data_IF_868276966199
#
_entry.id   IF_868276966199
#
_cell.length_a   1.000
_cell.length_b   1.000
_cell.length_c   1.000
_cell.angle_alpha   90.00
_cell.angle_beta   90.00
_cell.angle_gamma   90.00
#
_symmetry.space_group_name_H-M   'P 1'
#
loop_
_entity.id
_entity.type
_entity.pdbx_description
1 polymer ?
#
# COMPACT_ATOMS: atom_id res chain seq x y z
N UNK A 1 56.31 51.96 2.58
CA UNK A 1 55.70 51.00 1.98
C UNK A 1 56.06 50.35 1.02
N UNK A 2 55.42 49.14 1.85
CA UNK A 2 55.65 47.50 1.99
C UNK A 2 53.66 46.82 2.22
N UNK A 3 53.21 46.72 1.09
CA UNK A 3 52.42 45.86 0.87
C UNK A 3 52.06 44.43 1.01
N UNK A 4 51.08 44.42 2.43
CA UNK A 4 51.24 42.78 2.78
C UNK A 4 49.68 42.07 1.70
N UNK A 5 50.45 40.92 1.14
CA UNK A 5 48.54 40.33 0.18
C UNK A 5 48.10 39.21 1.52
N UNK A 6 47.29 39.80 1.63
CA UNK A 6 46.54 38.79 2.51
C UNK A 6 45.87 36.78 2.10
N UNK A 7 46.79 36.57 2.40
CA UNK A 7 45.84 34.93 1.57
C UNK A 7 44.70 34.52 2.49
N UNK A 8 43.51 35.15 1.97
CA UNK A 8 42.07 34.33 2.25
C UNK A 8 41.64 32.79 2.24
N UNK A 9 41.84 32.47 2.79
CA UNK A 9 41.38 30.94 2.93
C UNK A 9 40.21 30.84 2.80
N UNK A 10 39.59 30.64 1.40
CA UNK A 10 38.04 30.02 1.70
C UNK A 10 37.58 28.77 2.07
N UNK A 11 37.02 29.09 3.22
CA UNK A 11 36.17 27.99 4.00
C UNK A 11 35.21 27.19 3.49
N UNK A 12 35.31 25.86 2.88
CA UNK A 12 34.22 25.13 2.55
C UNK A 12 32.96 25.59 3.03
N UNK A 13 31.61 25.72 2.98
CA UNK A 13 30.38 25.53 4.08
C UNK A 13 30.28 24.10 4.01
N UNK A 14 30.24 23.66 4.99
CA UNK A 14 29.75 22.17 5.37
C UNK A 14 28.27 22.03 5.32
N UNK A 15 28.41 21.05 4.39
CA UNK A 15 26.77 20.61 3.92
C UNK A 15 26.32 19.96 5.88
N UNK A 16 25.17 20.83 5.94
CA UNK A 16 24.85 20.42 7.25
C UNK A 16 24.23 18.95 6.74
N UNK A 17 24.95 17.48 7.72
CA UNK A 17 24.67 16.43 8.07
C UNK A 17 23.03 16.34 7.78
N UNK A 18 23.01 15.29 7.08
CA UNK A 18 21.80 14.55 7.16
C UNK A 18 21.75 13.24 8.30
N UNK A 19 20.84 13.85 9.14
CA UNK A 19 20.71 13.47 10.31
C UNK A 19 21.37 11.18 10.27
N UNK A 20 22.30 11.20 10.28
CA UNK A 20 23.17 9.56 10.14
C UNK A 20 23.12 8.99 11.53
N UNK A 21 22.97 8.08 12.03
CA UNK A 21 23.52 7.17 12.93
C UNK A 21 25.14 7.30 13.01
N UNK A 22 25.92 7.31 14.20
CA UNK A 22 27.43 6.92 13.91
C UNK A 22 28.05 6.23 12.88
N UNK A 23 27.30 4.41 12.69
CA UNK A 23 27.69 3.72 12.00
C UNK A 23 26.97 3.48 10.72
N UNK A 24 26.23 5.05 10.11
CA UNK A 24 25.95 5.11 8.97
C UNK A 24 24.36 4.31 8.37
N UNK A 25 24.20 3.49 9.01
CA UNK A 25 22.70 3.21 8.66
C UNK A 25 21.72 4.23 8.30
N UNK A 26 21.12 4.68 7.55
CA UNK A 26 20.23 5.43 7.43
C UNK A 26 18.89 4.88 8.67
N UNK A 27 18.67 6.47 9.32
CA UNK A 27 17.35 6.02 9.89
C UNK A 27 15.99 5.55 8.94
N UNK A 28 15.93 4.59 9.84
CA UNK A 28 14.53 4.22 9.25
C UNK A 28 13.53 5.05 9.57
N UNK A 29 12.70 5.95 9.56
CA UNK A 29 11.57 6.79 9.02
C UNK A 29 10.29 5.43 10.62
N UNK A 30 10.18 5.42 11.43
CA UNK A 30 9.23 4.33 11.96
C UNK A 30 8.12 4.31 11.24
N UNK A 31 7.67 3.17 10.45
CA UNK A 31 6.05 3.35 10.17
C UNK A 31 5.72 3.40 11.61
N UNK A 32 5.14 4.52 12.56
CA UNK A 32 4.07 4.31 12.92
C UNK A 32 3.00 2.96 12.92
N UNK A 33 3.30 2.11 13.68
CA UNK A 33 2.85 0.97 13.97
C UNK A 33 0.67 1.60 14.78
N UNK A 34 -0.31 2.11 13.32
CA UNK A 34 -1.57 2.54 14.09
C UNK A 34 -1.87 1.39 15.25
N UNK A 35 -1.81 1.71 16.66
CA UNK A 35 -2.50 0.98 17.65
C UNK A 35 -3.95 0.94 17.56
N UNK A 36 -4.82 -0.21 16.76
CA UNK A 36 -5.91 0.12 17.03
C UNK A 36 -6.66 -0.51 18.68
N UNK A 37 -6.93 1.18 19.23
CA UNK A 37 -7.98 0.44 20.24
C UNK A 37 -9.22 0.04 20.19
N UNK A 38 -9.49 -1.36 20.43
CA UNK A 38 -10.95 -1.67 20.53
C UNK A 38 -12.37 -0.21 20.55
N UNK A 39 -13.13 -0.57 20.06
CA UNK A 39 -14.56 0.51 20.09
C UNK A 39 -14.54 0.92 21.72
N UNK A 40 -14.63 0.07 22.58
CA UNK A 40 -15.01 -0.10 24.04
C UNK A 40 -14.13 -0.06 25.16
N UNK A 41 -12.60 0.25 24.65
CA UNK A 41 -11.71 0.50 25.91
C UNK A 41 -11.88 2.15 26.27
N UNK A 42 -11.73 2.14 27.49
CA UNK A 42 -11.82 3.27 28.58
C UNK A 42 -10.73 4.19 27.94
N UNK A 43 -9.75 3.87 27.34
CA UNK A 43 -8.49 4.49 26.88
C UNK A 43 -8.25 5.37 25.64
N UNK A 44 -9.80 4.77 25.15
CA UNK A 44 -9.83 5.93 23.59
C UNK A 44 -10.20 7.54 24.02
N UNK A 45 -10.41 7.97 24.68
CA UNK A 45 -10.60 9.28 25.27
C UNK A 45 -9.40 10.25 24.64
N UNK A 46 -8.13 9.07 25.56
CA UNK A 46 -7.28 9.59 25.70
C UNK A 46 -6.10 9.72 24.21
N UNK A 47 -6.49 9.02 23.06
CA UNK A 47 -5.97 8.85 22.20
C UNK A 47 -6.47 9.06 20.61
N UNK A 48 -8.12 10.00 20.81
CA UNK A 48 -8.64 10.75 19.60
C UNK A 48 -7.77 11.69 19.06
N UNK A 49 -7.82 11.67 17.70
CA UNK A 49 -7.46 12.88 16.83
C UNK A 49 -6.12 12.51 16.49
N UNK A 50 -5.21 10.72 16.57
CA UNK A 50 -4.18 10.83 16.05
C UNK A 50 -3.76 11.58 15.27
N UNK A 51 -2.50 12.43 14.77
CA UNK A 51 -1.99 12.81 14.11
C UNK A 51 -1.15 11.85 12.55
N UNK A 52 -0.96 11.68 11.58
CA UNK A 52 -0.76 11.02 10.60
C UNK A 52 0.09 11.90 9.48
N UNK A 53 0.28 11.17 8.41
CA UNK A 53 0.52 12.01 6.84
C UNK A 53 -0.21 11.11 6.23
N UNK A 54 -0.66 11.93 5.04
CA UNK A 54 -0.95 10.68 4.10
C UNK A 54 -0.27 10.49 3.02
N UNK A 55 -0.51 9.18 2.53
CA UNK A 55 0.46 8.30 1.98
C UNK A 55 0.66 8.85 0.70
N UNK A 56 -0.13 9.72 0.27
CA UNK A 56 -0.53 9.90 -1.58
C UNK A 56 0.36 11.59 -1.30
N UNK A 57 -0.20 12.52 -0.62
CA UNK A 57 0.81 13.57 -1.02
C UNK A 57 1.38 14.30 0.57
N UNK A 58 1.72 13.67 1.69
CA UNK A 58 2.02 13.90 2.51
C UNK A 58 2.68 14.17 3.23
N UNK A 59 0.89 15.10 3.19
CA UNK A 59 0.43 16.40 4.25
C UNK A 59 -0.49 15.45 5.47
N UNK A 60 -0.35 16.53 6.67
CA UNK A 60 -0.74 15.85 7.61
C UNK A 60 -2.07 16.22 7.66
N UNK A 61 -2.67 14.71 8.84
CA UNK A 61 -3.84 14.25 8.85
C UNK A 61 -4.21 13.76 9.81
N UNK A 62 -5.74 14.22 10.62
CA UNK A 62 -6.03 13.89 11.43
C UNK A 62 -6.65 12.34 11.54
N UNK A 63 -6.52 11.39 12.31
CA UNK A 63 -7.74 10.71 12.61
C UNK A 63 -8.66 10.34 13.36
N UNK A 64 -9.79 9.98 13.03
CA UNK A 64 -11.05 10.08 14.42
C UNK A 64 -11.58 9.13 13.73
N UNK A 65 -12.82 8.30 14.71
CA UNK A 65 -13.66 6.98 14.59
C UNK A 65 -14.90 8.10 14.58
N UNK A 66 -15.84 7.56 13.21
CA UNK A 66 -17.16 8.18 12.79
C UNK A 66 -18.18 7.23 13.82
N UNK A 67 -19.30 8.06 14.09
CA UNK A 67 -20.33 7.01 14.92
C UNK A 67 -20.71 5.76 14.40
N UNK A 68 -20.50 5.47 13.10
CA UNK A 68 -20.65 3.52 12.42
C UNK A 68 -18.94 3.25 12.77
N UNK A 69 -18.60 3.47 14.16
CA UNK A 69 -17.13 2.99 14.05
C UNK A 69 -15.95 2.76 12.92
N UNK A 70 -16.47 3.12 11.58
CA UNK A 70 -15.65 3.06 10.87
C UNK A 70 -14.72 4.85 10.68
N UNK A 71 -13.26 4.27 10.61
CA UNK A 71 -12.07 5.54 10.88
C UNK A 71 -12.10 6.51 9.73
N UNK A 72 -11.88 7.96 9.71
CA UNK A 72 -11.96 9.30 8.57
C UNK A 72 -10.94 10.04 8.94
N UNK A 73 -9.96 10.05 7.92
CA UNK A 73 -9.15 10.80 8.34
C UNK A 73 -9.54 12.19 7.83
N UNK A 74 -9.51 13.33 8.46
CA UNK A 74 -10.12 14.85 8.16
C UNK A 74 -8.09 15.52 8.55
N UNK A 75 -8.81 16.71 7.44
CA UNK A 75 -7.76 17.29 7.42
C UNK A 75 -7.72 18.67 9.16
N UNK A 76 -6.19 18.37 9.37
CA UNK A 76 -5.84 18.82 10.64
C UNK A 76 -6.66 20.73 10.88
N UNK A 77 -6.83 21.06 9.73
CA UNK A 77 -7.25 22.95 9.90
C UNK A 77 -8.74 22.74 10.12
N UNK A 78 -9.50 23.58 11.11
CA UNK A 78 -10.83 23.93 11.34
C UNK A 78 -10.92 25.29 10.03
N UNK A 79 -12.27 24.75 9.62
CA UNK A 79 -12.48 25.79 8.03
C UNK A 79 -13.63 26.20 8.72
N UNK A 80 -14.28 27.45 8.35
CA UNK A 80 -15.42 28.37 8.56
C UNK A 80 -16.73 27.28 7.56
N UNK A 81 -17.68 27.16 7.74
CA UNK A 81 -18.83 26.23 7.41
C UNK A 81 -19.39 27.30 6.14
N UNK A 82 -19.38 28.49 5.90
CA UNK A 82 -19.71 29.54 5.07
C UNK A 82 -19.01 29.04 3.64
N UNK A 83 -17.54 28.57 4.06
CA UNK A 83 -17.02 28.58 2.58
C UNK A 83 -16.79 26.88 2.38
N UNK A 84 -17.56 26.04 3.19
CA UNK A 84 -17.34 24.73 2.35
C UNK A 84 -19.00 23.96 2.23
N UNK A 85 -18.63 23.14 1.22
CA UNK A 85 -20.11 23.08 0.77
C UNK A 85 -20.64 22.09 1.91
N UNK A 86 -21.65 21.30 2.29
CA UNK A 86 -22.39 21.13 3.16
C UNK A 86 -22.30 19.55 3.38
N UNK A 87 -22.34 18.68 2.14
CA UNK A 87 -21.43 17.67 1.53
C UNK A 87 -20.05 17.14 2.26
N UNK A 88 -19.48 18.18 2.20
CA UNK A 88 -17.76 18.10 2.82
C UNK A 88 -17.88 18.20 4.23
N UNK A 89 -18.68 18.83 5.00
CA UNK A 89 -18.78 19.71 6.36
C UNK A 89 -18.55 18.44 7.38
N UNK A 90 -17.63 18.54 8.42
CA UNK A 90 -17.85 17.03 9.73
C UNK A 90 -17.40 18.20 10.87
N UNK A 91 -17.93 17.50 12.01
CA UNK A 91 -17.64 18.10 13.12
C UNK A 91 -17.34 17.17 14.29
N UNK A 92 -16.51 16.96 15.48
CA UNK A 92 -16.18 16.61 16.20
C UNK A 92 -16.88 16.32 17.55
N UNK A 93 -17.16 15.38 17.50
CA UNK A 93 -18.05 15.10 19.48
C UNK A 93 -17.18 14.56 19.99
N UNK A 94 -16.60 14.84 21.31
CA UNK A 94 -16.46 13.67 22.10
C UNK A 94 -15.07 12.92 21.68
N UNK A 95 -14.55 13.44 20.48
CA UNK A 95 -13.69 12.90 19.39
C UNK A 95 -13.80 12.18 18.48
N UNK A 96 -15.25 11.56 18.41
CA UNK A 96 -16.04 11.00 17.22
C UNK A 96 -16.41 12.07 16.24
N UNK A 97 -16.52 11.87 14.93
CA UNK A 97 -16.47 12.36 13.90
C UNK A 97 -17.63 12.43 13.18
N UNK A 98 -18.54 13.42 12.92
CA UNK A 98 -20.15 13.02 12.62
C UNK A 98 -19.97 13.58 11.11
N UNK A 99 -20.81 13.38 10.14
CA UNK A 99 -20.67 14.16 9.06
C UNK A 99 -21.81 15.20 8.80
N UNK A 100 -22.09 16.58 8.80
CA UNK A 100 -23.03 17.55 8.40
C UNK A 100 -22.13 18.68 9.75
N UNK A 101 -23.00 19.10 9.60
CA UNK A 101 -23.20 20.41 10.96
C UNK A 101 -23.87 20.19 11.99
N UNK A 102 -22.97 20.68 13.09
CA UNK A 102 -23.48 20.23 14.67
C UNK A 102 -24.35 21.78 14.78
N UNK A 103 -24.52 22.56 14.06
CA UNK A 103 -24.71 24.41 14.01
C UNK A 103 -23.62 24.80 14.23
N UNK A 104 -22.27 23.98 14.29
CA UNK A 104 -20.97 25.16 14.68
C UNK A 104 -20.83 26.32 13.22
N UNK A 105 -20.39 27.14 13.67
CA UNK A 105 -19.36 28.26 13.08
C UNK A 105 -18.76 27.03 11.73
N UNK A 106 -17.85 25.96 12.51
CA UNK A 106 -16.54 25.56 12.10
C UNK A 106 -16.86 24.10 11.88
N UNK A 107 -16.09 23.77 10.65
CA UNK A 107 -16.18 22.47 10.63
C UNK A 107 -14.93 22.01 10.02
N UNK A 108 -14.85 20.56 9.78
CA UNK A 108 -13.29 19.78 9.03
C UNK A 108 -13.75 19.10 7.79
N UNK A 109 -12.61 18.91 6.93
CA UNK A 109 -13.12 18.62 5.75
C UNK A 109 -12.16 17.01 5.65
N UNK A 110 -12.91 15.92 4.93
CA UNK A 110 -12.01 14.76 4.43
C UNK A 110 -10.64 15.17 4.09
N UNK A 111 -10.21 14.73 4.29
CA UNK A 111 -8.65 14.64 3.33
C UNK A 111 -8.47 14.28 1.92
N UNK A 112 -9.66 13.18 1.77
CA UNK A 112 -9.68 12.68 0.75
C UNK A 112 -10.16 13.86 -0.34
N UNK A 113 -10.89 14.95 -0.39
CA UNK A 113 -11.61 15.92 -0.78
C UNK A 113 -11.00 16.99 -1.05
N UNK A 114 -9.59 17.06 0.33
CA UNK A 114 -8.36 18.22 0.04
C UNK A 114 -7.12 17.78 -0.71
N UNK A 115 -7.02 16.36 -0.57
CA UNK A 115 -6.01 15.34 -1.50
C UNK A 115 -5.36 16.17 -2.65
N UNK A 116 -4.49 16.81 -2.99
CA UNK A 116 -4.12 16.51 -4.39
C UNK A 116 -3.58 16.05 -5.34
N UNK A 117 -3.63 14.43 -5.25
CA UNK A 117 -3.15 13.47 -5.48
C UNK A 117 -4.93 12.33 -6.31
N UNK A 118 -5.90 12.94 -5.20
CA UNK A 118 -7.28 13.06 -6.07
C UNK A 118 -8.26 13.91 -6.75
N UNK A 119 -8.46 13.44 -7.79
CA UNK A 119 -9.45 14.15 -8.68
C UNK A 119 -10.78 14.62 -7.62
N UNK A 120 -11.10 15.89 -7.79
CA UNK A 120 -12.46 16.51 -7.27
C UNK A 120 -13.26 15.29 -7.91
N UNK A 121 -14.13 14.98 -7.13
CA UNK A 121 -15.64 13.57 -7.44
C UNK A 121 -16.65 14.66 -7.28
N UNK A 122 -16.49 16.45 -6.74
CA UNK A 122 -17.46 16.86 -7.31
C UNK A 122 -17.24 18.28 -7.21
N UNK A 123 -18.09 19.23 -7.38
CA UNK A 123 -17.66 20.78 -8.03
C UNK A 123 -17.31 21.21 -6.30
N UNK A 124 -15.83 21.88 -6.65
CA UNK A 124 -15.96 22.16 -5.38
C UNK A 124 -16.01 23.39 -5.20
N UNK A 125 -15.89 24.25 -3.57
CA UNK A 125 -16.33 26.03 -3.69
C UNK A 125 -15.10 26.71 -3.80
N UNK A 126 -14.33 27.58 -4.30
CA UNK A 126 -13.20 28.34 -4.34
C UNK A 126 -12.28 28.04 -3.55
N UNK A 127 -12.56 28.25 -2.54
CA UNK A 127 -11.98 27.99 -0.74
C UNK A 127 -11.39 26.64 -1.22
N UNK A 128 -11.84 25.81 -1.03
CA UNK A 128 -11.42 24.40 -1.00
C UNK A 128 -10.47 24.60 -2.15
N UNK A 129 -10.49 24.50 -3.49
CA UNK A 129 -9.88 24.97 -4.46
C UNK A 129 -8.28 25.84 -3.85
N UNK A 130 -8.40 26.75 -3.20
CA UNK A 130 -7.28 27.37 -2.45
C UNK A 130 -6.66 26.53 -1.73
N UNK A 131 -7.09 26.01 -0.62
CA UNK A 131 -6.66 25.20 -0.16
C UNK A 131 -5.94 23.98 -0.60
N UNK A 132 -6.61 23.46 -1.21
CA UNK A 132 -6.20 21.83 -2.61
C UNK A 132 -4.90 22.57 -3.27
N UNK A 133 -4.67 23.78 -3.60
CA UNK A 133 -3.41 24.50 -4.38
C UNK A 133 -2.51 24.36 -3.38
N UNK A 134 -2.87 25.00 -1.78
CA UNK A 134 -1.89 25.01 -0.91
C UNK A 134 -1.36 23.82 -0.47
N UNK A 135 -1.84 23.00 -0.14
CA UNK A 135 -1.51 21.49 0.07
C UNK A 135 -0.47 21.38 -0.80
N UNK A 136 -0.73 21.56 -2.47
CA UNK A 136 -0.34 20.76 -3.80
C UNK A 136 0.71 21.26 -3.60
N UNK A 137 1.28 22.42 -3.23
CA UNK A 137 2.49 23.24 -3.16
C UNK A 137 3.50 22.74 -2.04
N UNK A 138 2.86 22.51 -0.98
CA UNK A 138 3.35 22.05 0.06
C UNK A 138 4.09 20.83 -0.14
N UNK A 139 3.10 19.37 -0.43
CA UNK A 139 3.67 18.34 -1.29
C UNK A 139 5.08 18.44 -1.97
N UNK A 140 4.73 18.94 -3.13
CA UNK A 140 6.29 19.81 -3.93
C UNK A 140 7.49 19.91 -2.91
N UNK A 141 6.78 20.92 -2.04
CA UNK A 141 7.78 21.41 -1.22
C UNK A 141 8.41 19.91 -0.42
N UNK A 142 7.69 18.81 -0.02
CA UNK A 142 8.35 18.13 0.82
C UNK A 142 8.75 17.22 -0.31
N UNK A 143 9.04 16.85 -1.17
CA UNK A 143 9.17 16.28 -2.48
C UNK A 143 10.61 16.91 -2.42
N UNK A 144 10.63 18.10 -2.46
CA UNK A 144 11.84 18.60 -2.97
C UNK A 144 13.20 18.86 -2.15
N UNK A 145 12.28 18.74 -0.94
CA UNK A 145 13.43 18.55 0.56
C UNK A 145 13.30 16.95 0.94
N UNK A 146 12.94 16.32 0.25
CA UNK A 146 13.17 14.76 0.60
C UNK A 146 12.90 14.20 1.70
N UNK A 147 11.51 14.88 2.43
CA UNK A 147 10.80 14.73 3.53
C UNK A 147 9.52 13.80 3.10
N UNK A 148 9.50 13.53 1.67
CA UNK A 148 7.84 13.06 1.07
C UNK A 148 8.49 12.27 -0.12
N UNK A 149 8.87 10.93 -0.16
CA UNK A 149 8.89 10.06 -1.50
C UNK A 149 8.03 9.58 -2.22
N UNK A 150 7.36 10.18 -2.66
CA UNK A 150 5.96 10.13 -3.81
C UNK A 150 6.15 8.50 -4.21
N UNK A 151 5.34 8.02 -3.89
CA UNK A 151 5.04 6.57 -4.36
C UNK A 151 5.04 6.69 -5.89
N UNK A 152 6.07 5.83 -6.81
CA UNK A 152 6.04 5.98 -8.14
C UNK A 152 4.66 6.04 -8.42
N UNK A 153 4.24 7.08 -9.28
CA UNK A 153 2.55 7.03 -10.01
C UNK A 153 3.23 5.85 -10.38
N UNK A 154 2.29 4.81 -10.23
CA UNK A 154 1.38 3.78 -11.07
C UNK A 154 1.85 4.02 -12.71
N UNK A 155 3.10 4.21 -13.51
CA UNK A 155 2.76 4.38 -15.04
C UNK A 155 1.53 3.18 -15.50
N UNK A 156 0.71 3.59 -16.24
CA UNK A 156 -0.05 2.15 -16.54
C UNK A 156 1.55 1.69 -17.29
N UNK A 157 1.35 0.12 -17.27
CA UNK A 157 2.52 -0.38 -17.53
C UNK A 157 2.15 -0.30 -19.03
N UNK A 158 3.44 0.44 -19.85
CA UNK A 158 3.70 0.51 -21.41
C UNK A 158 3.41 -0.88 -21.80
N UNK A 159 2.37 -0.88 -22.75
CA UNK A 159 2.30 -1.95 -23.52
C UNK A 159 3.24 -2.44 -24.14
N UNK A 160 4.32 -3.34 -23.28
CA UNK A 160 5.59 -3.93 -23.92
C UNK A 160 6.79 -4.04 -23.24
N UNK A 161 5.88 -5.53 -22.63
CA UNK A 161 6.57 -6.56 -21.47
C UNK A 161 5.93 -7.60 -21.00
N UNK A 162 5.91 -9.06 -22.12
CA UNK A 162 5.59 -10.21 -21.73
C UNK A 162 3.86 -10.31 -20.90
N UNK A 163 2.83 -10.15 -21.32
CA UNK A 163 1.34 -9.57 -20.59
C UNK A 163 0.90 -11.28 -19.66
N UNK A 164 2.00 -11.17 -18.59
CA UNK A 164 1.76 -11.57 -17.24
C UNK A 164 1.78 -10.61 -15.99
N UNK A 165 1.33 -11.16 -15.14
CA UNK A 165 1.04 -10.27 -14.05
C UNK A 165 2.29 -10.28 -13.15
N UNK A 166 2.98 -9.24 -12.59
CA UNK A 166 4.18 -9.45 -11.97
C UNK A 166 3.92 -9.98 -10.81
N UNK A 167 2.62 -8.87 -9.76
CA UNK A 167 2.37 -10.25 -8.73
C UNK A 167 0.40 -10.79 -8.75
N UNK A 168 0.75 -11.90 -9.20
CA UNK A 168 -0.26 -12.87 -9.41
C UNK A 168 -1.38 -13.27 -8.16
N UNK A 169 -2.32 -12.70 -8.33
CA UNK A 169 -3.72 -13.04 -7.42
C UNK A 169 -4.06 -14.89 -7.62
N UNK A 170 -3.43 -15.25 -6.47
CA UNK A 170 -3.55 -16.88 -6.58
C UNK A 170 -4.86 -17.20 -5.50
N UNK A 171 -6.05 -18.39 -5.90
CA UNK A 171 -6.62 -19.02 -5.54
C UNK A 171 -6.15 -20.33 -4.46
N UNK A 172 -6.33 -20.40 -3.05
CA UNK A 172 -5.87 -21.77 -2.51
C UNK A 172 -6.45 -21.76 -1.26
N UNK A 173 -6.93 -23.15 -0.52
CA UNK A 173 -7.86 -23.40 0.64
C UNK A 173 -8.83 -21.99 1.13
N UNK A 174 -9.66 -22.51 -0.18
CA UNK A 174 -10.70 -21.10 -0.24
C UNK A 174 -10.63 -19.69 -0.05
N UNK A 175 -9.51 -19.25 0.04
CA UNK A 175 -8.84 -18.35 0.24
C UNK A 175 -8.13 -17.28 -0.86
N UNK A 176 -8.24 -15.74 -0.95
CA UNK A 176 -7.56 -15.52 -2.16
C UNK A 176 -6.53 -14.61 -1.76
N UNK A 177 -5.22 -14.92 -1.89
CA UNK A 177 -3.75 -14.31 -1.85
C UNK A 177 -2.97 -13.71 -2.93
N UNK A 178 -2.47 -12.55 -2.76
CA UNK A 178 -1.38 -11.71 -4.14
C UNK A 178 -0.23 -12.30 -3.41
N UNK A 179 0.62 -12.92 -4.78
CA UNK A 179 1.98 -14.09 -4.77
C UNK A 179 2.84 -12.32 -4.73
N UNK A 180 4.02 -12.81 -3.69
CA UNK A 180 5.24 -11.60 -3.60
C UNK A 180 5.66 -11.18 -5.33
N UNK A 181 5.80 -12.28 -5.90
CA UNK A 181 6.24 -12.25 -7.54
C UNK A 181 5.83 -12.92 -8.36
N UNK A 182 5.94 -13.38 -9.40
CA UNK A 182 5.46 -13.96 -10.44
C UNK A 182 4.92 -15.51 -9.94
N UNK A 183 4.20 -16.26 -10.63
CA UNK A 183 4.08 -17.26 -9.89
C UNK A 183 5.40 -17.99 -10.17
N UNK A 184 5.99 -18.33 -11.35
CA UNK A 184 7.07 -19.37 -11.54
C UNK A 184 8.30 -18.68 -10.86
N UNK A 185 8.31 -17.44 -10.67
CA UNK A 185 9.46 -17.01 -9.67
C UNK A 185 8.92 -16.75 -7.84
N UNK A 186 8.05 -17.32 -7.69
CA UNK A 186 7.94 -17.12 -5.96
C UNK A 186 8.97 -18.51 -5.67
N UNK A 187 9.64 -18.43 -4.66
CA UNK A 187 10.92 -19.16 -3.98
C UNK A 187 10.87 -19.86 -3.05
N UNK A 188 11.07 -20.85 -2.78
CA UNK A 188 10.91 -21.91 -1.54
C UNK A 188 11.31 -20.77 0.16
N UNK A 189 10.75 -20.80 1.40
CA UNK A 189 10.93 -20.27 2.17
C UNK A 189 12.01 -21.27 3.06
N UNK A 190 12.25 -22.21 2.67
CA UNK A 190 12.52 -22.97 3.70
C UNK A 190 14.41 -22.81 3.56
N UNK A 191 15.22 -23.60 4.62
CA UNK A 191 16.35 -23.11 4.52
C UNK A 191 17.27 -24.21 4.17
N UNK A 192 18.02 -24.21 3.18
CA UNK A 192 19.22 -25.40 2.50
C UNK A 192 20.20 -25.95 3.64
N UNK A 193 20.82 -26.89 3.90
CA UNK A 193 22.01 -27.42 4.29
C UNK A 193 23.40 -26.78 4.82
N UNK A 194 23.32 -25.74 3.75
CA UNK A 194 24.12 -24.54 3.86
C UNK A 194 23.96 -23.50 4.46
N UNK A 195 22.67 -22.96 5.34
CA UNK A 195 21.65 -22.35 6.02
C UNK A 195 21.51 -20.91 4.99
N UNK A 196 21.16 -21.34 3.68
CA UNK A 196 20.54 -20.32 2.81
C UNK A 196 19.06 -20.50 2.69
N UNK A 197 18.37 -19.22 2.27
CA UNK A 197 17.16 -20.04 1.56
C UNK A 197 17.33 -20.66 0.51
N UNK A 198 16.49 -21.49 -0.08
CA UNK A 198 16.44 -22.65 -0.90
C UNK A 198 15.96 -21.75 -2.09
N UNK A 199 16.86 -21.67 -3.25
CA UNK A 199 16.52 -21.05 -4.60
C UNK A 199 16.04 -21.69 -5.42
N UNK A 200 15.21 -22.98 -5.35
CA UNK A 200 13.98 -23.48 -5.81
C UNK A 200 12.67 -22.52 -5.75
N UNK A 201 12.05 -23.05 -7.21
CA UNK A 201 10.75 -22.45 -7.03
C UNK A 201 10.21 -23.36 -6.51
N UNK A 202 8.76 -22.25 -6.10
CA UNK A 202 7.34 -23.29 -5.12
C UNK A 202 7.13 -24.26 -6.61
N UNK A 203 6.80 -23.86 -7.83
CA UNK A 203 6.45 -24.28 -8.54
C UNK A 203 7.41 -25.31 -9.37
N UNK A 204 6.63 -26.71 -9.26
CA UNK A 204 7.70 -27.76 -9.95
C UNK A 204 7.49 -27.36 -11.33
N UNK A 205 8.39 -27.91 -12.22
CA UNK A 205 8.43 -28.11 -14.03
C UNK A 205 7.72 -28.96 -13.96
N UNK A 206 7.56 -30.07 -13.50
CA UNK A 206 6.97 -31.32 -13.56
C UNK A 206 5.78 -31.69 -13.02
N UNK A 207 5.03 -30.76 -11.65
CA UNK A 207 3.67 -30.88 -11.37
C UNK A 207 3.04 -30.48 -11.85
N UNK A 208 1.77 -30.98 -10.90
CA UNK A 208 0.25 -30.69 -11.57
C UNK A 208 0.00 -28.65 -11.28
N UNK A 209 -0.20 -28.34 -11.82
CA UNK A 209 -0.37 -26.63 -12.32
C UNK A 209 -1.30 -26.76 -11.87
N UNK A 210 -1.41 -24.95 -11.06
CA UNK A 210 -2.37 -24.06 -11.13
C UNK A 210 -3.04 -23.55 -12.86
N UNK A 211 -4.39 -23.25 -12.78
CA UNK A 211 -5.14 -23.09 -14.29
C UNK A 211 -5.44 -21.82 -14.11
N UNK A 212 -5.11 -20.52 -14.88
CA UNK A 212 -5.22 -19.73 -15.21
C UNK A 212 -6.76 -19.28 -15.32
N UNK A 213 -7.61 -18.70 -14.52
CA UNK A 213 -9.31 -18.72 -14.59
C UNK A 213 -9.55 -17.33 -14.39
N UNK A 214 -10.45 -16.60 -14.91
CA UNK A 214 -11.42 -15.35 -14.70
C UNK A 214 -12.51 -15.88 -13.57
N UNK A 215 -12.34 -14.92 -12.50
CA UNK A 215 -13.15 -14.94 -11.07
C UNK A 215 -13.74 -13.79 -11.04
N UNK A 216 -14.83 -13.72 -10.43
CA UNK A 216 -15.15 -12.41 -9.68
C UNK A 216 -14.37 -11.74 -9.28
N UNK A 217 -13.81 -10.63 -8.87
CA UNK A 217 -13.20 -9.77 -8.21
C UNK A 217 -13.68 -9.44 -6.88
N UNK A 218 -14.80 -10.02 -6.22
CA UNK A 218 -16.34 -9.59 -5.39
C UNK A 218 -15.70 -9.62 -4.33
N UNK A 219 -15.53 -8.91 -2.41
CA UNK A 219 -15.30 -8.66 -1.94
C UNK A 219 -15.78 -9.81 -1.00
N UNK A 220 -14.81 -10.29 -0.22
CA UNK A 220 -15.53 -11.53 0.31
C UNK A 220 -16.30 -10.52 1.50
N UNK A 221 -17.39 -10.70 1.94
CA UNK A 221 -18.21 -10.30 3.18
C UNK A 221 -18.22 -8.98 3.29
N UNK A 222 -19.45 -8.33 3.36
CA UNK A 222 -19.84 -6.59 4.14
C UNK A 222 -18.96 -5.92 3.36
N UNK A 223 -18.57 -6.13 1.95
CA UNK A 223 -18.24 -4.89 1.04
C UNK A 223 -18.86 -3.88 0.03
N UNK A 224 -19.11 -3.25 -0.47
CA UNK A 224 -19.70 -2.83 -1.62
C UNK A 224 -19.46 -3.42 -2.28
N UNK A 225 -20.68 -3.72 -3.68
CA UNK A 225 -20.70 -4.71 -4.95
C UNK A 225 -19.63 -4.09 -5.58
N UNK A 226 -18.41 -4.01 -6.00
CA UNK A 226 -17.96 -4.00 -7.10
C UNK A 226 -18.37 -4.40 -8.11
N UNK A 227 -18.88 -3.94 -9.43
CA UNK A 227 -19.26 -3.64 -10.46
C UNK A 227 -18.36 -5.26 -10.44
N UNK A 228 -18.99 -5.71 -11.48
CA UNK A 228 -19.11 -7.48 -12.11
C UNK A 228 -17.39 -7.43 -12.62
N UNK A 229 -16.57 -6.95 -11.80
CA UNK A 229 -15.31 -7.26 -12.67
C UNK A 229 -14.49 -8.23 -12.91
N UNK A 230 -14.51 -8.94 -13.81
CA UNK A 230 -13.72 -10.26 -13.66
C UNK A 230 -12.21 -10.27 -13.61
N UNK A 231 -11.40 -11.30 -12.91
CA UNK A 231 -9.97 -10.77 -12.37
C UNK A 231 -9.35 -12.14 -13.03
N UNK A 232 -8.17 -12.19 -13.51
CA UNK A 232 -6.97 -13.33 -13.57
C UNK A 232 -6.58 -13.92 -12.43
N UNK A 233 -6.75 -14.79 -11.78
CA UNK A 233 -6.60 -15.70 -11.39
C UNK A 233 -5.94 -16.75 -11.10
N UNK A 234 -4.30 -17.15 -10.72
CA UNK A 234 -4.03 -18.49 -10.82
C UNK A 234 -4.92 -19.69 -9.53
N UNK A 235 -6.20 -20.56 -10.21
CA UNK A 235 -7.09 -21.13 -9.16
C UNK A 235 -5.55 -22.55 -8.97
N UNK A 236 -4.77 -22.75 -7.82
CA UNK A 236 -4.94 -23.87 -7.31
C UNK A 236 -5.93 -24.54 -6.36
N UNK A 237 -7.22 -24.40 -6.13
CA UNK A 237 -8.34 -24.69 -5.53
C UNK A 237 -8.49 -26.19 -5.97
N UNK A 238 -8.00 -26.95 -7.52
CA UNK A 238 -7.98 -28.15 -8.01
C UNK A 238 -6.77 -29.58 -7.42
N UNK A 239 -5.96 -28.54 -7.13
CA UNK A 239 -4.79 -29.35 -6.13
C UNK A 239 -5.18 -30.33 -5.28
N UNK A 240 -4.49 -31.15 -4.98
CA UNK A 240 -4.95 -31.91 -3.26
C UNK A 240 -4.67 -31.53 -2.66
N UNK A 241 -5.88 -31.21 -0.96
CA UNK A 241 -5.12 -30.35 -0.28
C UNK A 241 -3.53 -30.47 0.64
N UNK A 242 -2.79 -31.24 0.36
CA UNK A 242 -1.71 -31.49 0.99
C UNK A 242 -0.57 -30.51 -0.26
N UNK A 243 -1.08 -30.27 -1.45
CA UNK A 243 -0.56 -29.37 -2.24
C UNK A 243 -1.40 -27.53 -2.13
N UNK A 244 -2.00 -27.80 -1.98
CA UNK A 244 -2.32 -26.75 -1.68
C UNK A 244 -1.93 -26.02 -0.36
N UNK A 245 -1.48 -26.76 1.28
CA UNK A 245 -0.62 -26.01 2.13
C UNK A 245 0.69 -26.16 1.50
N UNK A 246 1.47 -26.95 0.96
CA UNK A 246 3.10 -26.96 0.45
C UNK A 246 3.12 -25.52 -0.42
N UNK A 247 2.04 -24.70 -1.26
CA UNK A 247 1.75 -23.59 -1.33
C UNK A 247 1.69 -22.55 -0.66
N UNK A 248 0.64 -22.77 0.29
CA UNK A 248 0.35 -22.04 1.56
C UNK A 248 1.65 -21.42 2.09
N UNK A 249 2.54 -22.68 2.31
CA UNK A 249 3.70 -22.37 3.41
C UNK A 249 5.15 -22.19 2.20
N UNK A 250 4.88 -21.69 0.83
CA UNK A 250 5.34 -21.50 -0.33
C UNK A 250 6.98 -22.53 -0.10
N UNK A 251 6.87 -23.98 -0.29
CA UNK A 251 8.11 -25.02 -0.19
C UNK A 251 8.23 -25.78 -1.43
N UNK A 252 8.91 -25.58 -1.87
CA UNK A 252 9.05 -26.27 -3.31
C UNK A 252 9.05 -27.88 -2.69
N UNK A 253 8.69 -28.62 -3.84
CA UNK A 253 8.65 -30.33 -3.55
C UNK A 253 9.27 -31.22 -3.14
N UNK A 254 10.36 -30.35 -3.13
CA UNK A 254 12.05 -31.74 -2.61
C UNK A 254 11.65 -31.14 -0.80
N UNK A 255 11.28 -29.50 -0.47
CA UNK A 255 11.21 -29.43 1.17
C UNK A 255 9.76 -29.82 1.50
N UNK A 256 9.34 -29.62 0.68
CA UNK A 256 7.86 -30.78 1.10
C UNK A 256 7.80 -31.99 1.63
N UNK A 257 8.61 -33.39 1.03
CA UNK A 257 8.69 -34.17 1.03
C UNK A 257 9.99 -34.68 2.38
N UNK A 258 10.57 -33.66 2.78
CA UNK A 258 11.19 -33.47 3.91
C UNK A 258 10.92 -32.05 4.82
N UNK A 259 10.43 -32.55 5.46
CA UNK A 259 9.59 -31.25 6.60
C UNK A 259 10.26 -30.80 7.18
N UNK A 260 11.25 -31.70 8.19
CA UNK A 260 12.62 -30.94 8.99
C UNK A 260 13.50 -29.77 9.14
N UNK A 261 13.29 -29.11 7.90
CA UNK A 261 13.85 -28.21 7.06
C UNK A 261 13.25 -26.86 8.14
N UNK A 262 14.03 -26.10 8.54
CA UNK A 262 13.25 -24.60 9.34
C UNK A 262 13.17 -23.64 7.96
N UNK A 263 11.93 -22.45 8.11
CA UNK A 263 11.95 -21.94 7.20
C UNK A 263 12.92 -21.08 7.98
N UNK A 264 13.55 -19.88 6.57
CA UNK A 264 14.70 -18.92 6.70
C UNK A 264 13.65 -17.68 6.30
N UNK A 265 12.36 -17.58 5.51
CA UNK A 265 11.69 -16.33 5.46
C UNK A 265 10.24 -16.80 5.96
N UNK A 266 9.66 -15.79 5.95
CA UNK A 266 7.94 -15.52 6.18
C UNK A 266 7.26 -16.09 4.56
N UNK A 267 6.65 -16.30 4.25
CA UNK A 267 5.66 -16.77 3.46
C UNK A 267 4.88 -15.59 2.62
N UNK A 268 5.60 -15.18 1.33
CA UNK A 268 5.04 -13.68 0.97
C UNK A 268 3.87 -13.80 0.40
N UNK A 269 2.96 -14.62 1.06
CA UNK A 269 1.36 -14.33 0.50
C UNK A 269 0.97 -13.43 1.43
N UNK A 270 0.32 -12.10 0.66
CA UNK A 270 -0.95 -11.30 0.85
C UNK A 270 -1.84 -11.56 0.73
N UNK A 271 -3.22 -11.34 2.07
CA UNK A 271 -4.45 -11.58 1.81
C UNK A 271 -5.12 -10.54 0.73
N UNK A 272 -5.61 -11.29 -0.16
CA UNK A 272 -6.04 -10.07 -1.36
C UNK A 272 -7.14 -9.85 -0.99
N UNK A 273 -7.28 -8.21 -0.76
CA UNK A 273 -8.73 -7.27 -0.70
C UNK A 273 -8.73 -6.91 -1.86
N UNK A 274 -9.82 -6.86 -2.97
CA UNK A 274 -10.18 -6.17 -3.95
C UNK A 274 -9.99 -4.50 -3.62
N UNK A 275 -10.39 -4.00 -2.72
CA UNK A 275 -10.08 -2.65 -2.41
C UNK A 275 -8.59 -2.02 -2.43
N UNK A 276 -8.02 -2.96 -2.18
CA UNK A 276 -6.64 -2.26 -1.23
C UNK A 276 -5.47 -3.13 -2.56
N UNK A 277 -5.85 -4.06 -3.42
CA UNK A 277 -5.06 -4.71 -4.65
C UNK A 277 -5.53 -4.24 -6.06
N UNK A 278 -6.28 -2.99 -6.16
CA UNK A 278 -7.15 -3.14 -7.26
C UNK A 278 -5.56 -2.46 -8.75
N UNK A 279 -4.41 -2.45 -8.42
CA UNK A 279 -3.84 -2.16 -9.51
C UNK A 279 -3.39 -3.86 -9.78
N UNK A 280 -3.25 -4.77 -9.11
CA UNK A 280 -3.69 -6.08 -9.37
C UNK A 280 -4.73 -7.11 -9.65
N UNK A 281 -5.79 -6.55 -10.34
CA UNK A 281 -6.54 -6.87 -10.65
C UNK A 281 -6.22 -6.50 -12.47
N UNK A 282 -6.66 -8.36 -13.03
CA UNK A 282 -5.74 -8.13 -14.15
C UNK A 282 -7.44 -9.06 -14.98
N UNK A 283 -7.91 -7.92 -15.60
CA UNK A 283 -8.81 -8.28 -16.57
C UNK A 283 -8.93 -9.48 -17.62
N UNK A 284 -7.86 -9.54 -18.20
CA UNK A 284 -7.60 -10.50 -19.04
C UNK A 284 -6.11 -11.49 -18.50
N UNK A 285 -6.69 -12.92 -19.28
CA UNK A 285 -5.73 -13.93 -18.65
C UNK A 285 -4.17 -13.74 -19.44
N UNK A 286 -3.15 -14.23 -18.55
CA UNK A 286 -2.13 -14.09 -19.14
C UNK A 286 -1.81 -15.03 -20.58
N UNK A 287 -1.25 -14.49 -21.64
CA UNK A 287 -1.36 -15.23 -22.70
C UNK A 287 -0.30 -16.50 -22.40
N UNK A 288 -0.56 -17.77 -23.03
CA UNK A 288 0.16 -18.56 -22.83
C UNK A 288 1.37 -18.60 -24.10
N UNK A 289 2.42 -18.39 -23.82
CA UNK A 289 3.48 -18.26 -24.52
C UNK A 289 3.27 -19.36 -25.26
N UNK A 290 3.42 -19.65 -26.82
CA UNK A 290 2.93 -20.53 -27.39
C UNK A 290 4.76 -21.26 -27.49
N UNK A 291 5.02 -22.50 -26.48
CA UNK A 291 6.09 -23.12 -26.48
C UNK A 291 6.37 -23.72 -27.59
N UNK A 292 8.26 -23.55 -28.43
CA UNK A 292 8.83 -24.49 -29.31
C UNK A 292 8.69 -25.60 -29.24
N UNK A 293 7.17 -26.42 -29.15
CA UNK A 293 7.41 -28.09 -29.56
C UNK A 293 6.23 -28.02 -30.54
N UNK A 294 6.17 -28.47 -31.61
CA UNK A 294 7.56 -29.48 -32.45
C UNK A 294 6.98 -30.08 -33.85
N UNK A 295 7.78 -29.70 -35.27
CA UNK A 295 7.61 -30.30 -36.46
C UNK A 295 6.91 -31.66 -36.05
N UNK A 296 5.87 -31.91 -37.08
CA UNK A 296 5.37 -32.95 -38.17
C UNK A 296 5.08 -32.52 -39.66
#
# INVERSE_FOLDING_TARGET
MRHAAWHVHRMRPHSTSAARHWDGSSRAVRLCRPLRVAATSPSRLLRTGQSGRCRWCGNRINWHQRADQRPIDLHPTELTTAHVPASCRWHLSSGIAHPHGDGSAWCRIPHTVLCPHHPPTAPTSPHIEAVRRQLAVRTRRLIDTGVFTPAPAACEPAAGATGRPARPVVQLLLGRYLAETAIEDVRCVAQTRHRHRCPQPVLAHHAPQGLWTLLPASSQRGQLALPATLMAVYDLSRLPYAEQLRWRTQRCPAHAAHPGAADLALAGWQVFDPLLHAAHIHTRLPHAVPGPHGKV
#
